data_IF_933055966519
#
_entry.id   IF_933055966519
#
_cell.length_a   1.000
_cell.length_b   1.000
_cell.length_c   1.000
_cell.angle_alpha   90.00
_cell.angle_beta   90.00
_cell.angle_gamma   90.00
#
_symmetry.space_group_name_H-M   'P 1'
#
loop_
_entity.id
_entity.type
_entity.pdbx_description
1 polymer ?
#
# COMPACT_ATOMS: atom_id res chain seq x y z
N UNK A 1 4.66 -12.22 -13.58
CA UNK A 1 4.24 -12.45 -12.20
C UNK A 1 3.08 -11.57 -12.29
N UNK A 2 1.97 -11.15 -11.63
CA UNK A 2 1.34 -10.22 -11.07
C UNK A 2 1.34 -8.73 -10.27
N UNK A 3 1.12 -7.98 -9.85
CA UNK A 3 1.25 -6.71 -8.78
C UNK A 3 0.23 -6.99 -8.22
N UNK A 4 -0.23 -6.83 -6.57
CA UNK A 4 -0.92 -6.95 -6.10
C UNK A 4 -1.50 -5.84 -4.98
N UNK A 5 -1.86 -4.79 -4.78
CA UNK A 5 -2.21 -3.97 -3.96
C UNK A 5 -2.89 -4.61 -3.02
N UNK A 6 -1.98 -4.42 -2.06
CA UNK A 6 -2.77 -4.68 0.08
C UNK A 6 -2.71 -3.23 0.32
N UNK A 7 -4.05 -2.57 0.51
CA UNK A 7 -4.28 -1.37 1.18
C UNK A 7 -5.26 -1.57 2.86
N UNK A 8 -4.69 -0.74 3.15
CA UNK A 8 -5.98 -0.27 4.50
C UNK A 8 -6.93 0.78 4.17
N UNK A 9 -8.12 1.59 4.85
CA UNK A 9 -8.63 2.56 5.09
C UNK A 9 -7.77 3.59 6.11
N UNK A 10 -8.07 5.05 5.78
CA UNK A 10 -7.91 5.11 7.05
C UNK A 10 -8.84 5.35 8.06
N UNK A 11 -8.47 5.41 9.23
CA UNK A 11 -8.67 5.37 10.42
C UNK A 11 -9.07 4.02 10.84
N UNK A 12 -8.60 3.04 9.90
CA UNK A 12 -8.62 1.23 10.04
C UNK A 12 -7.52 0.99 11.77
N UNK A 13 -6.97 2.11 12.17
CA UNK A 13 -5.72 1.68 13.19
C UNK A 13 -6.23 2.52 14.39
N UNK A 14 -7.45 3.22 14.43
CA UNK A 14 -7.68 3.98 15.17
C UNK A 14 -8.44 3.24 16.80
N UNK A 15 -8.64 2.07 16.77
CA UNK A 15 -8.76 0.92 17.48
C UNK A 15 -6.88 1.21 18.53
N UNK A 16 -6.23 0.77 17.94
CA UNK A 16 -5.18 1.41 18.62
C UNK A 16 -4.28 2.31 19.23
N UNK A 17 -4.01 2.18 20.54
CA UNK A 17 -3.61 2.81 20.92
C UNK A 17 -2.15 3.62 21.37
N UNK A 18 -1.97 4.65 21.41
CA UNK A 18 -0.62 5.97 20.72
C UNK A 18 0.75 4.88 21.65
N UNK A 19 0.44 4.47 22.73
CA UNK A 19 1.91 3.56 23.10
C UNK A 19 2.17 2.48 22.60
N UNK A 20 0.88 1.67 21.90
CA UNK A 20 1.00 0.15 21.28
C UNK A 20 1.03 0.51 19.72
N UNK A 21 1.30 1.85 18.90
CA UNK A 21 1.26 2.02 17.99
C UNK A 21 3.34 2.05 17.33
N UNK A 22 3.85 1.86 18.27
CA UNK A 22 5.41 1.80 18.30
C UNK A 22 5.29 0.10 18.15
N UNK A 23 4.63 -0.56 18.66
CA UNK A 23 5.16 -1.92 18.88
C UNK A 23 4.29 -2.63 17.55
N UNK A 24 3.38 -2.18 17.17
CA UNK A 24 2.29 -2.28 15.64
C UNK A 24 3.44 -1.97 14.25
N UNK A 25 4.46 -0.88 14.74
CA UNK A 25 4.96 -0.11 13.65
C UNK A 25 6.50 -1.55 13.46
N UNK A 26 6.77 -1.84 14.68
CA UNK A 26 8.05 -3.19 14.57
C UNK A 26 7.54 -4.15 13.97
N UNK A 27 6.41 -4.66 14.49
CA UNK A 27 5.51 -5.96 13.59
C UNK A 27 5.37 -5.23 11.93
N UNK A 28 4.79 -4.62 11.51
CA UNK A 28 5.08 -4.11 10.01
C UNK A 28 6.09 -4.24 9.49
N UNK A 29 7.02 -3.18 10.30
CA UNK A 29 8.25 -3.45 9.54
C UNK A 29 8.99 -4.71 9.32
N UNK A 30 8.73 -6.00 10.73
CA UNK A 30 9.05 -6.99 10.25
C UNK A 30 8.82 -7.62 8.95
N UNK A 31 7.17 -7.83 9.21
CA UNK A 31 6.23 -8.30 7.68
C UNK A 31 6.73 -7.73 6.51
N UNK A 32 7.29 -6.75 6.60
CA UNK A 32 7.82 -5.99 5.08
C UNK A 32 9.05 -6.53 4.58
N UNK A 33 10.14 -6.36 5.73
CA UNK A 33 11.22 -7.41 5.80
C UNK A 33 11.90 -8.70 5.51
N UNK A 34 10.42 -9.38 5.63
CA UNK A 34 9.67 -10.67 5.13
C UNK A 34 9.81 -11.05 3.72
N UNK A 35 9.01 -10.00 3.42
CA UNK A 35 8.30 -9.57 1.70
C UNK A 35 9.53 -9.28 1.38
N UNK A 36 10.44 -7.94 1.00
CA UNK A 36 11.37 -7.85 0.71
C UNK A 36 12.71 -9.29 0.81
N UNK A 37 13.06 -9.61 1.82
CA UNK A 37 13.70 -11.12 1.93
C UNK A 37 13.64 -12.19 0.53
N UNK A 38 12.28 -12.28 0.64
CA UNK A 38 11.30 -13.18 -0.03
C UNK A 38 11.37 -12.44 -1.36
N UNK A 39 12.04 -11.33 -1.93
CA UNK A 39 11.66 -11.12 -2.91
C UNK A 39 10.65 -10.49 -3.82
N UNK A 40 9.49 -10.44 -2.91
CA UNK A 40 8.66 -10.24 -3.38
C UNK A 40 7.69 -8.52 -3.12
N UNK A 41 8.51 -7.86 -1.93
CA UNK A 41 8.15 -6.58 -2.03
C UNK A 41 8.93 -5.84 -3.13
N UNK A 42 7.56 -4.67 -3.71
CA UNK A 42 7.80 -3.96 -5.03
C UNK A 42 8.00 -2.38 -4.09
N UNK A 43 7.30 -1.89 -3.41
CA UNK A 43 7.07 -0.63 -2.40
C UNK A 43 5.42 -0.76 -1.70
N UNK A 44 6.07 -0.01 -0.71
CA UNK A 44 4.82 0.69 0.22
C UNK A 44 4.99 1.50 1.16
N UNK A 45 3.93 1.81 2.01
CA UNK A 45 4.18 2.54 3.24
C UNK A 45 2.85 3.69 3.74
N UNK A 46 2.61 4.27 4.75
CA UNK A 46 1.67 4.25 5.97
C UNK A 46 1.43 6.43 4.98
N UNK A 47 0.09 6.58 4.56
CA UNK A 47 0.11 8.03 4.11
C UNK A 47 -0.31 8.81 5.45
N UNK A 48 0.17 9.85 5.30
CA UNK A 48 -0.04 11.03 6.51
C UNK A 48 -1.57 11.45 6.60
N UNK A 49 -2.01 11.57 7.87
CA UNK A 49 -2.96 12.35 7.73
C UNK A 49 -3.52 13.59 7.36
N UNK A 50 -3.20 13.96 6.35
CA UNK A 50 -2.96 15.50 5.93
C UNK A 50 -3.74 15.89 5.19
N UNK A 51 -4.64 17.03 5.28
CA UNK A 51 -5.27 17.54 3.93
C UNK A 51 -5.02 16.78 2.41
N UNK A 52 -5.40 15.82 1.92
CA UNK A 52 -4.82 15.73 0.48
C UNK A 52 -4.89 16.90 -0.59
N UNK A 53 -4.23 17.13 -1.75
CA UNK A 53 -4.44 18.07 -2.61
C UNK A 53 -4.99 17.28 -3.60
N UNK A 54 -5.68 17.86 -4.51
CA UNK A 54 -6.39 17.44 -6.03
C UNK A 54 -5.56 17.90 -7.06
N UNK A 55 -4.89 17.54 -8.06
CA UNK A 55 -4.80 17.94 -9.41
C UNK A 55 -5.56 17.64 -10.25
N UNK A 56 -6.04 19.11 -10.53
CA UNK A 56 -7.37 18.50 -12.05
C UNK A 56 -6.42 18.40 -13.52
N UNK A 57 -7.09 18.17 -14.45
CA UNK A 57 -7.11 17.91 -15.31
C UNK A 57 -6.40 19.19 -16.45
N UNK A 58 -7.30 20.06 -16.29
CA UNK A 58 -6.14 21.75 -16.24
C UNK A 58 -4.71 21.66 -15.78
N UNK A 59 -4.11 21.02 -14.49
CA UNK A 59 -3.22 21.64 -13.68
C UNK A 59 -3.75 22.48 -12.36
N UNK A 60 -4.66 22.45 -12.32
CA UNK A 60 -5.46 23.57 -10.83
C UNK A 60 -5.26 22.29 -9.98
N UNK A 61 -5.19 23.12 -8.90
CA UNK A 61 -4.70 22.10 -7.12
C UNK A 61 -5.71 22.99 -6.44
N UNK A 62 -6.50 21.68 -6.05
CA UNK A 62 -7.69 22.37 -4.99
C UNK A 62 -7.15 20.99 -3.66
N UNK A 63 -7.62 21.77 -2.64
CA UNK A 63 -8.02 20.78 -1.63
C UNK A 63 -9.19 19.25 -1.97
N UNK A 64 -8.66 18.34 -1.30
CA UNK A 64 -9.65 17.19 -1.26
C UNK A 64 -9.85 17.35 0.00
N UNK A 65 -9.86 15.80 0.44
CA UNK A 65 -10.86 14.49 -0.81
C UNK A 65 -11.92 15.01 -1.70
N UNK A 66 -11.15 14.09 -2.96
CA UNK A 66 -12.81 14.70 -3.98
C UNK A 66 -13.14 13.43 -5.01
N UNK A 67 -13.99 12.95 -4.86
CA UNK A 67 -15.29 13.37 -3.73
C UNK A 67 -15.65 13.14 -3.05
N UNK A 68 -16.08 14.01 -1.52
CA UNK A 68 -16.55 13.75 -0.18
C UNK A 68 -16.45 12.43 -0.06
N UNK A 69 -15.87 11.53 -0.27
CA UNK A 69 -16.33 9.92 -0.11
C UNK A 69 -15.12 10.01 1.21
N UNK A 70 -15.98 9.11 2.10
CA UNK A 70 -15.65 8.76 3.95
C UNK A 70 -14.51 7.43 3.52
N UNK A 71 -13.80 7.34 2.17
CA UNK A 71 -13.13 6.12 2.61
C UNK A 71 -11.85 6.22 1.48
N UNK A 72 -10.72 6.99 2.61
CA UNK A 72 -9.07 7.01 1.58
C UNK A 72 -8.45 6.45 2.15
N UNK A 73 -7.56 5.79 1.24
CA UNK A 73 -6.30 4.57 1.94
C UNK A 73 -5.40 5.16 2.95
N UNK A 74 -5.28 4.48 3.90
CA UNK A 74 -4.36 5.06 5.45
C UNK A 74 -2.84 4.30 5.12
N UNK A 75 -3.01 3.52 4.03
CA UNK A 75 -1.71 2.97 3.78
C UNK A 75 -1.71 1.25 3.02
N UNK A 76 -0.65 1.59 2.52
CA UNK A 76 -0.31 -0.16 1.63
C UNK A 76 0.97 -0.72 1.14
N UNK A 77 0.89 -1.75 0.63
CA UNK A 77 1.48 -2.38 -0.06
C UNK A 77 1.88 -2.96 -1.36
N UNK A 78 2.42 -2.73 -2.08
CA UNK A 78 2.70 -3.69 -3.48
C UNK A 78 3.55 -4.88 -3.16
N UNK A 79 3.11 -5.98 -3.30
CA UNK A 79 3.91 -7.11 -3.64
C UNK A 79 3.73 -7.66 -5.73
N UNK A 80 4.78 -8.68 -5.81
CA UNK A 80 4.78 -9.11 -7.49
C UNK A 80 4.84 -10.43 -6.94
N UNK A 81 3.88 -11.41 -6.61
CA UNK A 81 3.59 -12.72 -7.02
C UNK A 81 3.24 -13.50 -7.88
N UNK A 82 3.13 -14.87 -7.92
CA UNK A 82 2.80 -15.64 -9.32
C UNK A 82 1.00 -15.95 -9.07
N UNK A 83 0.17 -16.00 -8.32
CA UNK A 83 -1.06 -15.98 -7.75
C UNK A 83 -1.48 -15.38 -6.94
N UNK A 84 -2.41 -14.64 -7.23
CA UNK A 84 -3.32 -14.38 -6.17
C UNK A 84 -3.27 -14.44 -4.62
N UNK A 85 -3.73 -16.18 -4.25
CA UNK A 85 -3.52 -16.90 -3.47
C UNK A 85 -2.17 -16.47 -2.40
N UNK A 86 -1.51 -16.19 -3.34
CA UNK A 86 0.22 -15.83 -2.39
C UNK A 86 0.14 -14.22 -2.13
N UNK A 87 -0.63 -13.30 -2.87
CA UNK A 87 -0.49 -12.00 -2.65
C UNK A 87 -2.11 -11.61 -1.36
N UNK A 88 -2.79 -12.98 -1.13
CA UNK A 88 -3.94 -13.18 0.31
C UNK A 88 -2.82 -13.68 1.68
N UNK A 89 -1.57 -14.65 1.50
CA UNK A 89 -1.09 -14.80 2.26
C UNK A 89 -0.27 -13.77 2.56
N UNK A 90 0.56 -12.64 1.94
CA UNK A 90 1.13 -11.88 2.23
C UNK A 90 0.25 -10.93 2.99
N UNK A 91 -1.10 -10.73 2.37
CA UNK A 91 -1.85 -9.90 2.89
C UNK A 91 -2.66 -9.89 4.39
N UNK A 92 -2.77 -11.94 4.45
CA UNK A 92 -2.77 -12.20 5.85
C UNK A 92 -1.73 -11.67 7.05
N UNK A 93 -0.20 -12.06 6.54
CA UNK A 93 0.59 -11.16 7.70
C UNK A 93 0.63 -9.76 7.80
N UNK A 94 0.61 -9.18 6.92
CA UNK A 94 0.67 -7.71 7.39
C UNK A 94 -0.48 -7.07 7.73
N UNK A 95 -2.18 -8.42 7.83
CA UNK A 95 -3.32 -7.76 8.51
C UNK A 95 -2.94 -7.80 9.98
N UNK A 96 -2.52 -8.97 10.17
CA UNK A 96 -2.13 -9.41 11.25
C UNK A 96 -0.83 -8.20 12.29
N UNK A 97 -0.14 -8.01 11.38
CA UNK A 97 1.20 -7.13 12.03
C UNK A 97 0.77 -5.23 12.03
N UNK A 98 -0.27 -4.98 11.19
CA UNK A 98 -0.91 -3.57 11.07
C UNK A 98 -2.12 -3.50 11.98
N UNK A 99 -2.49 -4.99 12.30
CA UNK A 99 -3.79 -4.76 13.38
C UNK A 99 -5.21 -4.43 12.90
N UNK A 100 -5.29 -4.70 11.58
CA UNK A 100 -6.58 -4.32 10.61
C UNK A 100 -6.80 -4.52 9.48
N UNK A 101 -7.97 -4.91 9.21
CA UNK A 101 -8.37 -5.61 8.43
C UNK A 101 -7.44 -4.88 6.84
N UNK A 102 -7.00 -5.84 5.51
CA UNK A 102 -6.40 -5.77 4.08
C UNK A 102 -7.65 -6.01 3.27
N UNK A 103 -7.23 -4.73 2.05
CA UNK A 103 -8.04 -5.32 0.85
C UNK A 103 -6.64 -6.20 0.49
N UNK A 104 -7.36 -6.55 -0.79
CA UNK A 104 -6.78 -7.05 -1.68
C UNK A 104 -6.44 -6.77 -3.30
N UNK A 105 -6.07 -6.54 -3.74
CA UNK A 105 -6.85 -5.69 -5.56
C UNK A 105 -5.58 -5.74 -6.72
N UNK A 106 -5.57 -7.20 -7.57
CA UNK A 106 -4.67 -7.42 -8.70
C UNK A 106 -4.73 -5.39 -9.42
N UNK A 107 -3.74 -5.29 -9.96
CA UNK A 107 -3.18 -4.50 -10.60
C UNK A 107 -2.78 -4.63 -11.84
N UNK A 108 -3.76 -3.56 -12.80
CA UNK A 108 -3.87 -3.30 -14.18
C UNK A 108 -2.49 -3.79 -14.60
N UNK A 109 -2.30 -5.01 -15.61
CA UNK A 109 -0.86 -4.98 -16.66
C UNK A 109 -0.50 -3.83 -17.03
N UNK A 110 0.61 -3.18 -17.46
CA UNK A 110 1.15 -2.23 -18.38
C UNK A 110 2.15 -2.40 -18.88
N UNK A 111 2.36 -3.33 -20.02
CA UNK A 111 3.68 -3.61 -20.46
C UNK A 111 4.53 -2.29 -20.68
N UNK A 112 4.04 -1.12 -21.04
CA UNK A 112 4.78 0.00 -21.79
C UNK A 112 5.29 0.50 -20.68
N UNK A 113 4.28 0.77 -19.35
CA UNK A 113 5.32 1.84 -18.14
C UNK A 113 6.13 0.15 -18.27
N UNK A 114 5.92 -0.93 -17.86
CA UNK A 114 7.19 -1.66 -17.12
C UNK A 114 8.35 -1.46 -18.32
N UNK A 115 7.91 -1.51 -19.46
CA UNK A 115 9.55 -1.36 -20.29
C UNK A 115 10.71 -0.28 -19.74
N UNK A 116 9.73 1.14 -19.55
CA UNK A 116 9.91 2.33 -19.00
C UNK A 116 11.08 2.33 -17.76
N UNK A 117 10.48 2.06 -16.78
CA UNK A 117 11.45 1.29 -14.85
C UNK A 117 12.47 0.91 -15.53
N UNK A 118 12.28 -0.34 -16.68
CA UNK A 118 13.54 -1.36 -16.65
C UNK A 118 14.54 -0.65 -17.54
N UNK A 119 14.21 0.42 -18.26
CA UNK A 119 15.37 0.80 -18.92
C UNK A 119 15.89 2.12 -18.06
N UNK A 120 14.88 2.97 -16.95
CA UNK A 120 15.23 3.78 -16.26
C UNK A 120 16.28 3.20 -15.25
N UNK A 121 16.12 1.96 -14.79
CA UNK A 121 16.95 1.39 -13.80
C UNK A 121 18.19 0.82 -14.37
N UNK A 122 18.42 0.95 -15.56
CA UNK A 122 19.68 0.35 -16.19
C UNK A 122 21.01 1.37 -16.60
N UNK A 123 20.43 2.81 -16.16
CA UNK A 123 21.37 3.80 -16.16
C UNK A 123 22.00 4.36 -14.87
#
# INVERSE_FOLDING_TARGET
MARYLISFNEGAMDHISEEELPEVGDAAHAAVQEAVDAGVFVFGGGLQRQQASIVGTDGLVADGPYPETKEVIGGFVVVDVAAREEALKWAAKIAAACRCAQEVRELGADPRVDEMLRQSDRR
#
